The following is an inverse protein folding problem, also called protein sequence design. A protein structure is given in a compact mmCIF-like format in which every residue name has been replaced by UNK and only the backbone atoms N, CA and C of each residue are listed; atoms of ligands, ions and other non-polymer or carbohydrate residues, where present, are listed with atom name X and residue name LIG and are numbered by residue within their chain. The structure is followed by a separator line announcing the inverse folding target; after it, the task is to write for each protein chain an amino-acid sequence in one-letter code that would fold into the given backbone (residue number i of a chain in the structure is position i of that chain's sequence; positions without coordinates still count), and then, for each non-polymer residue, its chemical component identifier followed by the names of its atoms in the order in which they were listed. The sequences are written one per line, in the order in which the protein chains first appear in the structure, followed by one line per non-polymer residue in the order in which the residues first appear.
data_IF_858870502299
#
_entry.id   IF_858870502299
#
_cell.length_a   1.000
_cell.length_b   1.000
_cell.length_c   1.000
_cell.angle_alpha   90.00
_cell.angle_beta   90.00
_cell.angle_gamma   90.00
#
_symmetry.space_group_name_H-M   'P 1'
#
loop_
_entity.id
_entity.type
_entity.pdbx_description
1 polymer ?
#
# COMPACT_ATOMS: atom_id res chain seq x y z
N UNK A 1 -9.40 7.07 12.53
CA UNK A 1 -9.68 6.80 11.22
C UNK A 1 -10.19 5.89 10.64
N UNK A 2 -11.76 6.37 10.92
CA UNK A 2 -12.99 5.61 10.77
C UNK A 2 -12.75 4.46 9.43
N UNK A 3 -12.02 4.57 8.20
CA UNK A 3 -12.20 3.48 7.20
C UNK A 3 -11.01 2.43 8.30
N UNK A 4 -9.45 2.55 8.56
CA UNK A 4 -8.70 1.93 9.22
C UNK A 4 -9.60 0.97 10.44
N UNK A 5 -10.07 1.96 10.96
CA UNK A 5 -11.09 1.12 12.11
C UNK A 5 -11.87 0.43 11.53
N UNK A 6 -12.77 0.49 10.53
CA UNK A 6 -13.59 -0.55 10.02
C UNK A 6 -12.88 -1.71 9.43
N UNK A 7 -11.46 -1.17 8.80
CA UNK A 7 -10.96 -1.98 8.31
C UNK A 7 -10.21 -3.85 8.82
N UNK A 8 -10.08 -3.30 10.25
CA UNK A 8 -9.25 -3.79 11.19
C UNK A 8 -10.63 -4.88 12.11
N UNK A 9 -11.91 -3.75 12.12
CA UNK A 9 -12.99 -5.17 12.63
C UNK A 9 -13.52 -5.75 11.76
N UNK A 10 -13.08 -5.43 10.32
CA UNK A 10 -13.33 -6.98 9.05
C UNK A 10 -11.97 -7.45 9.30
N UNK A 11 -11.20 -7.28 10.24
CA UNK A 11 -9.91 -8.60 9.43
C UNK A 11 -9.41 -8.45 8.65
N UNK A 12 -9.29 -7.01 7.61
CA UNK A 12 -8.64 -6.63 6.60
C UNK A 12 -7.28 -6.13 7.61
N UNK A 13 -6.37 -6.50 6.37
CA UNK A 13 -4.76 -5.74 6.44
C UNK A 13 -4.95 -3.61 5.76
N UNK A 14 -4.73 -3.24 6.70
CA UNK A 14 -4.41 -1.54 6.60
C UNK A 14 -2.83 -1.17 6.06
N UNK A 15 -2.47 -1.04 4.86
CA UNK A 15 -1.44 -0.36 4.45
C UNK A 15 -1.64 1.20 3.94
N UNK A 16 -1.53 2.12 4.99
CA UNK A 16 -1.40 3.31 4.93
C UNK A 16 -0.40 4.13 3.85
N UNK A 17 -0.89 5.13 3.35
CA UNK A 17 0.14 6.25 2.61
C UNK A 17 -0.49 7.75 3.01
N UNK A 18 0.79 7.81 3.77
CA UNK A 18 0.30 9.15 4.73
C UNK A 18 0.94 10.35 4.72
N UNK A 19 0.98 11.32 4.92
CA UNK A 19 2.15 12.62 5.23
C UNK A 19 2.88 12.23 6.56
N UNK A 20 3.33 13.47 7.15
CA UNK A 20 4.49 13.65 8.26
C UNK A 20 4.37 12.50 9.59
N UNK A 21 5.02 11.75 9.82
CA UNK A 21 5.11 11.31 11.34
C UNK A 21 5.23 12.07 12.66
N UNK A 22 4.43 11.74 13.94
CA UNK A 22 3.69 10.71 13.81
C UNK A 22 1.92 11.50 13.04
N UNK A 23 1.08 10.05 12.81
CA UNK A 23 -0.67 10.95 12.43
C UNK A 23 -1.14 9.66 12.90
N UNK A 24 -2.80 10.67 13.29
CA UNK A 24 -3.68 8.51 13.72
C UNK A 24 -3.76 7.72 12.65
N UNK A 25 -3.67 7.73 10.99
CA UNK A 25 -3.99 6.92 9.99
C UNK A 25 -2.67 5.70 10.37
N UNK A 26 -1.45 6.26 10.64
CA UNK A 26 -0.06 5.50 11.15
C UNK A 26 -0.46 4.62 12.13
N UNK A 27 -1.39 5.31 13.28
CA UNK A 27 -1.28 4.49 14.38
C UNK A 27 -2.45 3.47 13.81
N UNK A 28 -3.17 3.40 13.65
CA UNK A 28 -4.45 2.84 13.08
C UNK A 28 -3.99 1.37 12.11
N UNK A 29 -3.29 1.52 11.34
CA UNK A 29 -3.06 0.96 10.09
C UNK A 29 -1.50 -0.23 10.30
N UNK A 30 -1.83 -1.17 9.95
CA UNK A 30 -0.43 -2.48 10.49
C UNK A 30 0.70 -2.11 9.55
N UNK A 31 0.95 -1.28 8.13
CA UNK A 31 1.80 -0.77 7.71
C UNK A 31 1.77 0.74 7.48
N UNK A 32 2.57 1.54 7.12
CA UNK A 32 2.74 2.77 6.92
C UNK A 32 3.85 3.39 6.53
N UNK A 33 3.79 3.98 5.01
CA UNK A 33 4.51 4.72 4.34
C UNK A 33 4.28 6.37 4.75
N UNK A 34 5.37 6.83 5.57
CA UNK A 34 4.97 8.34 5.98
C UNK A 34 5.77 9.10 4.67
N UNK A 35 5.41 9.82 4.39
CA UNK A 35 5.89 10.79 3.85
C UNK A 35 6.38 12.23 4.22
N UNK A 36 7.76 12.72 4.71
CA UNK A 36 8.53 13.68 5.16
C UNK A 36 8.49 14.20 3.88
N UNK A 37 7.51 15.67 3.80
CA UNK A 37 7.85 16.86 2.85
C UNK A 37 7.09 18.07 3.46
N UNK A 38 7.64 19.16 2.99
CA UNK A 38 7.25 20.14 3.49
C UNK A 38 5.85 20.75 3.23
N UNK A 39 5.10 19.92 1.65
CA UNK A 39 3.77 20.36 1.25
C UNK A 39 2.88 19.16 1.26
N UNK A 40 1.93 19.08 0.86
CA UNK A 40 1.16 18.00 1.05
C UNK A 40 0.84 17.73 -0.55
N UNK A 41 1.41 18.81 -1.75
CA UNK A 41 1.78 18.51 -3.14
C UNK A 41 2.33 17.34 -2.95
N UNK A 42 3.88 17.55 -2.71
CA UNK A 42 4.63 16.79 -3.06
C UNK A 42 4.96 15.30 -2.08
N UNK A 43 3.65 15.42 -1.07
CA UNK A 43 3.45 14.29 -0.33
C UNK A 43 2.35 13.35 -1.36
N UNK A 44 1.83 14.49 -1.93
CA UNK A 44 0.46 13.24 -3.09
C UNK A 44 1.26 12.89 -3.73
N UNK A 45 2.35 13.52 -4.73
CA UNK A 45 3.19 12.93 -5.92
C UNK A 45 4.05 11.68 -5.28
N UNK A 46 4.41 11.77 -4.14
CA UNK A 46 5.39 10.57 -3.72
C UNK A 46 4.05 9.54 -3.59
N UNK A 47 3.00 9.67 -3.02
CA UNK A 47 2.26 8.71 -3.20
C UNK A 47 2.04 7.94 -4.03
N UNK A 48 1.24 9.06 -5.39
CA UNK A 48 1.67 8.36 -7.05
C UNK A 48 2.89 7.22 -7.20
N UNK A 49 3.96 8.21 -7.17
CA UNK A 49 5.36 6.57 -7.25
C UNK A 49 5.21 5.80 -6.56
N UNK A 50 4.40 5.76 -5.41
CA UNK A 50 4.43 4.66 -4.33
C UNK A 50 3.29 3.74 -5.03
N UNK A 51 2.05 4.22 -5.46
CA UNK A 51 0.92 2.93 -5.82
C UNK A 51 1.52 2.89 -7.33
N UNK A 52 2.16 3.21 -8.49
CA UNK A 52 3.07 2.93 -9.44
C UNK A 52 4.13 2.06 -9.07
N UNK A 53 4.82 2.21 -7.99
CA UNK A 53 5.38 0.84 -7.42
C UNK A 53 5.22 -0.18 -7.20
N UNK A 54 3.97 -0.53 -6.68
CA UNK A 54 2.98 -1.71 -5.92
C UNK A 54 2.22 -2.00 -7.13
N UNK A 55 1.89 -1.40 -8.00
CA UNK A 55 0.78 -1.90 -9.51
C UNK A 55 2.29 -2.86 -10.20
N UNK A 56 3.52 -2.27 -10.67
CA UNK A 56 4.58 -2.85 -11.12
C UNK A 56 4.70 -4.19 -10.37
N UNK A 57 4.90 -4.08 -8.97
CA UNK A 57 5.33 -5.14 -8.87
C UNK A 57 4.04 -6.28 -8.70
N UNK A 58 3.12 -5.96 -8.34
CA UNK A 58 1.87 -6.58 -8.41
C UNK A 58 1.61 -7.86 -9.88
N UNK A 59 1.82 -6.49 -10.89
CA UNK A 59 2.16 -7.14 -12.16
C UNK A 59 2.96 -8.01 -12.33
N UNK A 60 4.27 -7.89 -12.03
CA UNK A 60 5.00 -8.77 -12.24
C UNK A 60 5.35 -10.36 -10.79
N UNK A 61 4.46 -10.07 -9.81
CA UNK A 61 3.37 -10.73 -8.70
C UNK A 61 2.49 -11.89 -9.49
N UNK A 62 2.23 -11.42 -10.51
CA UNK A 62 0.62 -12.69 -11.03
C UNK A 62 1.34 -13.08 -12.09
N UNK A 63 2.60 -12.26 -12.99
CA UNK A 63 3.15 -12.83 -14.14
C UNK A 63 3.96 -14.42 -13.49
N UNK A 64 4.49 -14.05 -12.74
CA UNK A 64 5.22 -15.32 -12.36
C UNK A 64 4.02 -16.45 -11.42
N UNK A 65 3.49 -15.81 -11.35
CA UNK A 65 2.20 -17.03 -11.25
C UNK A 65 1.70 -17.77 -11.71
N UNK A 66 1.33 -16.80 -13.04
CA UNK A 66 0.66 -17.47 -14.09
C UNK A 66 1.64 -18.54 -14.83
N UNK A 67 3.33 -18.37 -15.03
CA UNK A 67 3.84 -19.30 -15.64
C UNK A 67 3.92 -20.31 -14.54
N UNK A 68 3.56 -20.21 -13.30
CA UNK A 68 3.97 -21.38 -12.69
C UNK A 68 2.84 -22.44 -12.61
N UNK A 69 1.94 -21.54 -12.90
CA UNK A 69 0.30 -22.54 -13.25
C UNK A 69 0.21 -23.11 -14.36
N UNK A 70 1.26 -22.99 -15.74
CA UNK A 70 1.29 -23.31 -16.63
C UNK A 70 2.48 -24.58 -17.01
N UNK A 71 3.36 -24.20 -15.67
CA UNK A 71 4.48 -25.02 -16.18
C UNK A 71 3.81 -26.57 -15.28
N UNK A 72 3.07 -26.37 -14.63
CA UNK A 72 2.46 -27.26 -13.45
C UNK A 72 1.45 -28.46 -14.25
N UNK A 73 1.04 -28.38 -15.20
CA UNK A 73 -0.35 -28.68 -15.66
C UNK A 73 0.21 -29.18 -17.32
N UNK A 74 1.36 -29.39 -17.37
CA UNK A 74 2.16 -30.15 -18.51
C UNK A 74 2.43 -31.62 -17.82
#
# INVERSE_FOLDING_TARGET
MPAADAARAAGVRVWALTGPAPNPLMAGSDESLCVEAPTGATVQELHLVAVHMVCAAFDAAVERGTRRDGDGRR
#
